data_IF_989984287328
#
_entry.id   IF_989984287328
#
_cell.length_a   1.000
_cell.length_b   1.000
_cell.length_c   1.000
_cell.angle_alpha   90.00
_cell.angle_beta   90.00
_cell.angle_gamma   90.00
#
_symmetry.space_group_name_H-M   'P 1'
#
loop_
_entity.id
_entity.type
_entity.pdbx_description
1 polymer ?
#
# COMPACT_ATOMS: atom_id res chain seq x y z
N UNK A 1 -50.59 3.35 8.76
CA UNK A 1 -48.95 2.77 8.59
C UNK A 1 -48.60 3.84 9.01
N UNK A 2 -48.53 4.06 10.47
CA UNK A 2 -47.93 5.49 10.92
C UNK A 2 -47.48 5.81 12.25
N UNK A 3 -48.04 4.39 13.03
CA UNK A 3 -47.75 4.22 14.53
C UNK A 3 -46.43 3.38 14.89
N UNK A 4 -46.34 2.52 13.94
CA UNK A 4 -44.87 2.20 14.36
C UNK A 4 -43.99 2.66 13.48
N UNK A 5 -43.18 3.41 12.89
CA UNK A 5 -42.41 4.64 12.72
C UNK A 5 -42.41 5.59 13.66
N UNK A 6 -43.18 6.32 14.09
CA UNK A 6 -43.15 6.99 15.59
C UNK A 6 -42.54 6.55 16.73
N UNK A 7 -42.85 4.79 16.59
CA UNK A 7 -42.04 4.29 17.74
C UNK A 7 -40.47 4.23 17.54
N UNK A 8 -40.28 3.73 16.31
CA UNK A 8 -38.91 3.40 16.10
C UNK A 8 -38.12 5.11 16.35
N UNK A 9 -38.70 6.33 15.93
CA UNK A 9 -38.09 7.68 16.36
C UNK A 9 -37.70 7.76 17.93
N UNK A 10 -38.58 7.46 18.37
CA UNK A 10 -38.25 7.24 20.13
C UNK A 10 -37.07 6.79 20.91
N UNK A 11 -36.38 6.19 20.08
CA UNK A 11 -35.72 5.14 20.24
C UNK A 11 -34.07 5.57 20.21
N UNK A 12 -34.14 7.00 19.99
CA UNK A 12 -32.68 7.98 19.64
C UNK A 12 -32.58 9.12 20.50
N UNK A 13 -33.44 8.94 21.79
CA UNK A 13 -33.43 10.21 22.65
C UNK A 13 -33.56 9.62 23.59
N UNK A 14 -32.16 8.75 24.58
CA UNK A 14 -31.94 8.45 25.04
C UNK A 14 -31.02 7.50 25.83
N UNK A 15 -29.51 8.13 25.52
CA UNK A 15 -28.67 7.30 26.54
C UNK A 15 -27.65 8.69 26.39
N UNK A 16 -27.29 8.69 27.98
CA UNK A 16 -26.69 9.53 28.40
C UNK A 16 -25.00 9.55 28.58
N UNK A 17 -24.26 10.48 28.16
CA UNK A 17 -23.05 10.73 28.43
C UNK A 17 -22.66 9.72 29.29
N UNK A 18 -21.74 8.66 29.03
CA UNK A 18 -20.26 8.64 29.16
C UNK A 18 -19.39 8.49 28.45
N UNK A 19 -18.22 9.48 28.16
CA UNK A 19 -17.47 9.42 29.41
C UNK A 19 -16.40 8.23 29.72
N UNK A 20 -15.70 7.73 28.62
CA UNK A 20 -14.56 7.01 28.83
C UNK A 20 -13.69 8.21 27.19
N UNK A 21 -13.06 8.49 28.20
CA UNK A 21 -11.72 8.96 26.87
C UNK A 21 -10.75 8.10 26.23
N UNK A 22 -11.13 8.68 25.35
CA UNK A 22 -9.82 8.18 24.00
C UNK A 22 -8.90 9.18 24.25
N UNK A 23 -8.31 8.38 25.44
CA UNK A 23 -6.49 9.03 25.73
C UNK A 23 -5.54 7.86 25.57
N UNK A 24 -6.13 6.95 24.27
CA UNK A 24 -5.10 6.01 23.89
C UNK A 24 -4.53 6.20 22.24
N UNK A 25 -4.09 8.08 21.84
CA UNK A 25 -3.15 8.34 21.45
C UNK A 25 -2.33 8.71 22.04
N UNK A 26 -1.48 7.75 22.46
CA UNK A 26 -0.25 7.97 22.98
C UNK A 26 1.24 8.63 21.99
N UNK A 27 0.67 9.78 22.90
CA UNK A 27 2.11 10.56 22.34
C UNK A 27 2.94 10.71 23.69
N UNK A 28 3.35 9.41 23.53
CA UNK A 28 4.49 9.78 24.16
C UNK A 28 5.82 10.51 23.70
N UNK A 29 6.02 11.98 24.54
CA UNK A 29 7.52 12.61 24.03
C UNK A 29 8.89 11.67 23.95
N UNK A 30 8.87 10.36 22.79
CA UNK A 30 10.20 10.12 23.48
C UNK A 30 11.14 11.26 22.29
N UNK A 31 12.12 11.47 22.42
CA UNK A 31 13.04 12.62 22.58
C UNK A 31 13.85 11.93 20.95
N UNK A 32 12.97 12.46 19.52
CA UNK A 32 13.17 11.70 18.26
C UNK A 32 14.99 12.38 18.56
N UNK A 33 15.63 11.04 19.07
CA UNK A 33 17.33 11.35 18.26
C UNK A 33 17.25 11.23 16.70
N UNK A 34 17.73 12.92 16.72
CA UNK A 34 18.28 13.26 15.19
C UNK A 34 18.81 11.78 14.68
N UNK A 35 17.91 11.28 13.67
CA UNK A 35 18.75 10.71 12.80
C UNK A 35 20.31 11.15 12.37
N UNK A 36 21.47 10.62 13.08
CA UNK A 36 22.57 11.21 12.52
C UNK A 36 22.85 11.32 11.01
N UNK A 37 23.54 11.78 10.17
CA UNK A 37 23.45 12.04 9.04
C UNK A 37 22.91 10.79 7.85
N UNK A 38 21.97 10.44 7.63
CA UNK A 38 21.55 9.24 6.86
C UNK A 38 22.18 9.68 5.68
N UNK A 39 23.40 9.45 4.83
CA UNK A 39 23.62 10.03 3.66
C UNK A 39 22.17 9.53 2.64
N UNK A 40 21.81 10.69 2.49
CA UNK A 40 20.55 10.65 1.67
C UNK A 40 21.06 9.90 0.35
N UNK A 41 20.34 8.78 0.54
CA UNK A 41 20.24 7.75 -1.56
C UNK A 41 20.16 9.28 -2.61
N UNK A 42 20.33 8.95 -3.21
CA UNK A 42 20.43 10.07 -4.55
C UNK A 42 19.11 9.89 -4.97
N UNK A 43 18.38 10.98 -5.88
CA UNK A 43 17.26 11.12 -5.85
C UNK A 43 16.77 10.20 -7.06
N UNK A 44 17.31 9.79 -7.49
CA UNK A 44 16.98 8.99 -9.42
C UNK A 44 17.39 7.73 -8.55
N UNK A 45 17.94 6.95 -7.91
CA UNK A 45 18.05 5.82 -7.08
C UNK A 45 16.75 5.91 -6.31
N UNK A 46 16.63 6.60 -5.49
CA UNK A 46 15.07 6.42 -4.89
C UNK A 46 14.13 6.42 -5.69
N UNK A 47 13.73 6.94 -6.95
CA UNK A 47 12.28 6.89 -7.98
C UNK A 47 13.00 5.83 -8.76
N UNK A 48 14.02 5.71 -8.89
CA UNK A 48 13.92 3.60 -9.54
C UNK A 48 13.79 2.67 -8.49
N UNK A 49 14.16 3.15 -7.30
CA UNK A 49 13.43 1.73 -6.42
C UNK A 49 12.21 2.16 -6.20
N UNK A 50 11.38 3.04 -6.44
CA UNK A 50 10.04 3.09 -6.79
C UNK A 50 9.59 2.50 -7.67
N UNK A 51 9.64 2.94 -9.05
CA UNK A 51 9.61 1.86 -10.15
C UNK A 51 9.60 0.61 -10.30
N UNK A 52 10.68 0.24 -9.90
CA UNK A 52 10.77 -1.16 -9.40
C UNK A 52 9.59 -2.12 -8.89
N UNK A 53 8.85 -1.40 -7.29
CA UNK A 53 8.11 -1.79 -6.60
C UNK A 53 6.91 -1.95 -7.22
N UNK A 54 6.62 -0.76 -7.94
CA UNK A 54 5.37 -0.03 -8.93
C UNK A 54 5.36 -1.23 -10.06
N UNK A 55 6.31 -1.50 -10.43
CA UNK A 55 6.15 -2.86 -11.94
C UNK A 55 6.28 -4.29 -11.11
N UNK A 56 6.46 -4.31 -10.02
CA UNK A 56 6.37 -5.67 -9.58
C UNK A 56 4.95 -6.48 -9.04
N UNK A 57 4.20 -4.88 -8.66
CA UNK A 57 2.87 -4.80 -8.05
C UNK A 57 2.14 -4.86 -8.97
N UNK A 58 2.03 -4.50 -10.35
CA UNK A 58 1.26 -4.38 -11.28
C UNK A 58 1.81 -5.66 -12.06
N UNK A 59 2.43 -6.63 -12.31
CA UNK A 59 2.86 -8.10 -13.08
C UNK A 59 2.18 -9.19 -11.84
N UNK A 60 2.28 -8.80 -10.22
CA UNK A 60 1.70 -9.81 -9.45
C UNK A 60 0.07 -9.58 -9.58
N UNK A 61 -0.95 -7.66 -9.66
CA UNK A 61 -2.21 -7.68 -10.05
C UNK A 61 -2.46 -8.63 -11.56
N UNK A 62 -2.08 -8.09 -12.54
CA UNK A 62 -1.88 -8.79 -13.85
C UNK A 62 -2.04 -10.51 -13.87
N UNK A 63 -1.00 -11.08 -12.77
CA UNK A 63 -0.87 -12.42 -12.77
C UNK A 63 -2.31 -12.92 -12.07
N UNK A 64 -2.22 -12.53 -10.85
CA UNK A 64 -3.89 -12.32 -9.82
C UNK A 64 -5.17 -12.21 -10.86
N UNK A 65 -5.32 -11.66 -11.48
CA UNK A 65 -6.66 -11.01 -12.40
C UNK A 65 -6.52 -12.41 -13.63
N UNK A 66 -5.59 -12.44 -14.06
CA UNK A 66 -5.63 -14.26 -15.39
C UNK A 66 -5.95 -15.09 -14.59
N UNK A 67 -5.35 -15.26 -12.75
CA UNK A 67 -5.73 -16.53 -11.89
C UNK A 67 -7.23 -16.37 -11.25
N UNK A 68 -7.95 -15.61 -11.89
CA UNK A 68 -9.61 -15.47 -11.68
C UNK A 68 -10.24 -15.16 -12.66
N UNK A 69 -9.78 -14.69 -13.90
CA UNK A 69 -10.06 -14.37 -15.60
C UNK A 69 -9.42 -14.78 -16.04
N UNK A 70 -9.37 -16.59 -16.86
CA UNK A 70 -8.37 -17.07 -17.39
C UNK A 70 -8.87 -16.32 -18.80
N UNK A 71 -9.62 -16.26 -19.31
CA UNK A 71 -10.34 -15.29 -20.98
C UNK A 71 -9.86 -14.46 -21.03
N UNK A 72 -8.77 -13.76 -19.89
CA UNK A 72 -7.81 -12.19 -19.87
C UNK A 72 -7.13 -12.43 -20.63
N UNK A 73 -6.22 -13.70 -20.32
CA UNK A 73 -4.58 -14.06 -20.41
C UNK A 73 -4.28 -13.82 -22.24
N UNK A 74 -4.84 -13.84 -22.51
CA UNK A 74 -4.11 -13.22 -24.46
C UNK A 74 -4.33 -11.75 -24.02
N UNK A 75 -5.52 -11.11 -23.43
CA UNK A 75 -5.33 -9.71 -23.85
C UNK A 75 -4.33 -9.21 -22.70
N UNK A 76 -4.27 -9.60 -21.85
CA UNK A 76 -3.06 -9.35 -20.92
C UNK A 76 -1.77 -9.62 -21.18
N UNK A 77 -1.82 -10.64 -22.07
CA UNK A 77 -0.05 -10.76 -22.33
C UNK A 77 0.57 -9.62 -23.01
N UNK A 78 0.10 -8.88 -24.26
CA UNK A 78 0.92 -7.78 -24.49
C UNK A 78 1.47 -6.96 -23.41
N UNK A 79 0.26 -6.50 -22.48
CA UNK A 79 0.68 -5.22 -21.54
C UNK A 79 1.81 -6.16 -20.18
N UNK A 80 1.72 -7.28 -20.21
CA UNK A 80 2.51 -7.94 -19.27
C UNK A 80 3.99 -8.15 -19.63
N UNK A 81 3.64 -8.45 -20.91
CA UNK A 81 5.34 -8.32 -21.46
C UNK A 81 6.05 -7.11 -21.58
N UNK A 82 5.23 -6.07 -21.83
CA UNK A 82 5.84 -4.75 -21.59
C UNK A 82 6.29 -4.19 -20.14
N UNK A 83 5.80 -4.35 -19.15
CA UNK A 83 6.06 -4.41 -17.80
C UNK A 83 6.79 -5.18 -17.45
N UNK A 84 7.71 -6.39 -18.13
CA UNK A 84 8.67 -7.51 -17.76
C UNK A 84 9.92 -6.45 -18.46
N UNK A 85 9.60 -5.79 -19.76
CA UNK A 85 10.81 -5.15 -20.35
C UNK A 85 10.76 -3.95 -19.63
N UNK A 86 9.62 -3.41 -19.29
CA UNK A 86 10.57 -2.05 -17.98
C UNK A 86 11.27 -2.36 -16.96
N UNK A 87 10.60 -3.73 -16.21
CA UNK A 87 11.29 -4.00 -15.03
C UNK A 87 12.78 -4.42 -15.07
N UNK A 88 13.26 -5.05 -16.24
CA UNK A 88 14.20 -5.55 -16.56
C UNK A 88 15.11 -4.26 -16.84
N UNK A 89 14.66 -3.44 -17.43
CA UNK A 89 15.58 -2.27 -17.88
C UNK A 89 15.57 -1.36 -16.18
N UNK A 90 14.67 -1.15 -15.54
CA UNK A 90 15.16 -0.22 -14.29
C UNK A 90 16.00 -1.62 -13.17
N UNK A 91 15.95 -2.63 -13.58
CA UNK A 91 17.33 -3.25 -13.29
C UNK A 91 18.62 -3.38 -13.37
N UNK A 92 18.87 -3.09 -14.85
CA UNK A 92 19.90 -2.97 -15.60
C UNK A 92 20.81 -1.64 -15.43
N UNK A 93 20.05 -0.55 -14.78
CA UNK A 93 20.61 0.70 -14.85
C UNK A 93 21.02 0.75 -13.36
N UNK A 94 21.04 -0.50 -12.56
CA UNK A 94 22.65 -0.37 -11.49
C UNK A 94 21.91 -1.02 -10.48
N UNK A 95 22.69 -1.20 -8.99
CA UNK A 95 21.99 -1.41 -8.00
C UNK A 95 20.50 -0.61 -6.83
N UNK A 96 19.98 -1.87 -6.31
CA UNK A 96 18.86 -1.12 -5.86
C UNK A 96 19.15 -0.99 -4.57
N UNK A 97 18.83 0.14 -3.74
CA UNK A 97 19.43 0.25 -1.91
C UNK A 97 18.86 -0.70 -1.21
N UNK A 98 17.99 -1.32 -1.41
CA UNK A 98 17.47 -2.49 -0.81
C UNK A 98 17.02 -3.71 -0.62
N UNK A 99 17.78 -4.07 -1.54
CA UNK A 99 17.82 -5.52 -2.27
C UNK A 99 16.72 -5.66 -2.98
N UNK A 100 16.71 -6.89 -4.25
CA UNK A 100 15.63 -7.54 -4.06
C UNK A 100 15.45 -8.31 -2.93
N UNK A 101 14.72 -8.66 -2.45
CA UNK A 101 14.47 -9.65 -1.70
C UNK A 101 14.93 -11.12 -1.91
N UNK A 102 16.11 -11.46 -2.39
CA UNK A 102 16.75 -13.06 -1.72
C UNK A 102 17.79 -13.08 -1.09
N UNK A 103 16.89 -12.98 0.34
CA UNK A 103 18.01 -13.27 1.50
C UNK A 103 19.01 -14.43 1.13
N UNK A 104 19.91 -13.85 1.25
CA UNK A 104 21.55 -14.42 1.58
C UNK A 104 22.88 -13.34 1.65
N UNK A 105 22.93 -13.32 2.93
CA UNK A 105 24.05 -13.20 3.34
C UNK A 105 23.75 -12.95 5.38
#
# INVERSE_FOLDING_TARGET
MDEGRRRLLALVAGAPMLGAALAACGTDPRPKAAPGPRASLDADVKLRWRAVRGEQTLLALHAATVAAHPGLAARLQPLTAHHEEHLAALRADGPLPYGGGDGAA
#
